data_IF_685955987820
#
_entry.id   IF_685955987820
#
_cell.length_a   1.000
_cell.length_b   1.000
_cell.length_c   1.000
_cell.angle_alpha   90.00
_cell.angle_beta   90.00
_cell.angle_gamma   90.00
#
_symmetry.space_group_name_H-M   'P 1'
#
loop_
_entity.id
_entity.type
_entity.pdbx_description
1 polymer ?
#
# COMPACT_ATOMS: atom_id res chain seq x y z
N UNK A 1 29.38 -3.14 -38.78
CA UNK A 1 28.43 -3.07 -37.20
C UNK A 1 27.13 -1.86 -37.58
N UNK A 2 26.52 -2.55 -38.29
CA UNK A 2 24.96 -2.79 -38.01
C UNK A 2 24.64 -2.32 -36.68
N UNK A 3 23.97 -1.16 -36.42
CA UNK A 3 23.86 -0.32 -35.50
C UNK A 3 22.16 -0.94 -35.16
N UNK A 4 21.29 -1.39 -34.17
CA UNK A 4 20.06 -2.16 -34.47
C UNK A 4 19.81 -0.62 -33.66
N UNK A 5 18.82 0.07 -33.93
CA UNK A 5 18.41 0.79 -32.82
C UNK A 5 17.31 -0.03 -32.54
N UNK A 6 17.20 -0.31 -31.02
CA UNK A 6 15.95 -0.49 -30.65
C UNK A 6 15.36 0.77 -29.93
N UNK A 7 13.75 0.60 -30.58
CA UNK A 7 12.88 1.90 -30.50
C UNK A 7 12.24 1.07 -29.41
N UNK A 8 12.23 1.73 -28.13
CA UNK A 8 11.71 1.18 -26.93
C UNK A 8 10.26 1.75 -27.48
N UNK A 9 9.14 1.54 -27.09
CA UNK A 9 7.68 2.35 -27.08
C UNK A 9 7.05 2.18 -25.77
N UNK A 10 8.02 3.42 -24.89
CA UNK A 10 7.19 3.74 -23.82
C UNK A 10 6.01 3.80 -23.79
N UNK A 11 4.76 2.76 -23.75
CA UNK A 11 3.54 3.22 -23.59
C UNK A 11 3.02 4.03 -22.47
N UNK A 12 3.26 5.75 -22.80
CA UNK A 12 2.40 6.43 -21.42
C UNK A 12 1.27 6.51 -21.53
N UNK A 13 0.39 5.41 -21.30
CA UNK A 13 -0.71 5.37 -20.59
C UNK A 13 -0.93 4.80 -19.28
N UNK A 14 -0.59 5.88 -18.21
CA UNK A 14 -0.54 5.55 -16.99
C UNK A 14 -2.17 5.74 -16.38
N UNK A 15 -2.46 3.99 -16.02
CA UNK A 15 -3.83 3.29 -16.24
C UNK A 15 -4.40 4.00 -15.00
N UNK A 16 -5.63 5.13 -15.58
CA UNK A 16 -6.59 5.80 -14.57
C UNK A 16 -7.00 4.66 -13.30
N UNK A 17 -6.50 4.88 -12.42
CA UNK A 17 -7.04 4.05 -11.29
C UNK A 17 -7.93 3.87 -10.82
N UNK A 18 -8.96 2.70 -11.20
CA UNK A 18 -10.03 2.69 -10.99
C UNK A 18 -10.72 3.07 -9.43
N UNK A 19 -11.95 3.34 -9.39
CA UNK A 19 -12.37 3.88 -7.61
C UNK A 19 -12.37 2.71 -7.12
N UNK A 20 -12.65 1.50 -7.17
CA UNK A 20 -12.67 0.47 -6.35
C UNK A 20 -11.10 0.30 -5.56
N UNK A 21 -10.20 0.80 -6.44
CA UNK A 21 -8.98 0.04 -5.94
C UNK A 21 -8.21 1.31 -5.47
N UNK A 22 -9.11 2.76 -5.30
CA UNK A 22 -8.88 4.14 -4.42
C UNK A 22 -9.42 3.61 -3.19
N UNK A 23 -10.57 3.24 -3.42
CA UNK A 23 -11.36 2.93 -1.99
C UNK A 23 -10.26 1.86 -1.23
N UNK A 24 -9.99 0.89 -1.78
CA UNK A 24 -8.87 -0.26 -0.88
C UNK A 24 -7.89 0.47 -0.53
N UNK A 25 -7.55 0.96 -1.30
CA UNK A 25 -6.23 1.86 -0.90
C UNK A 25 -6.69 2.95 0.96
N UNK A 26 -7.69 3.32 0.44
CA UNK A 26 -8.35 3.64 1.95
C UNK A 26 -8.64 3.01 2.86
N UNK A 27 -9.36 1.82 2.40
CA UNK A 27 -9.23 0.77 3.54
C UNK A 27 -7.78 0.58 3.99
N UNK A 28 -7.05 0.22 3.49
CA UNK A 28 -5.55 -0.13 4.06
C UNK A 28 -4.82 0.90 4.55
N UNK A 29 -5.58 2.14 4.17
CA UNK A 29 -4.50 3.35 5.13
C UNK A 29 -5.28 3.82 6.64
N UNK A 30 -6.36 2.95 7.07
CA UNK A 30 -6.90 2.78 8.17
C UNK A 30 -6.37 2.04 8.89
N UNK A 31 -5.80 2.24 10.26
CA UNK A 31 -5.40 1.19 11.20
C UNK A 31 -6.21 0.47 11.96
N UNK A 32 -7.53 1.00 11.93
CA UNK A 32 -8.55 0.18 12.59
C UNK A 32 -9.09 -1.15 11.66
N UNK A 33 -8.75 -1.21 10.63
CA UNK A 33 -8.91 -2.70 9.57
C UNK A 33 -7.75 -3.42 10.06
N UNK A 34 -6.63 -3.09 10.74
CA UNK A 34 -5.52 -4.21 10.59
C UNK A 34 -5.59 -4.32 12.29
N UNK A 35 -4.67 -5.77 12.56
CA UNK A 35 -4.72 -6.48 13.82
C UNK A 35 -3.51 -7.05 13.66
N UNK A 36 -3.08 -7.33 14.81
CA UNK A 36 -2.08 -8.44 15.49
C UNK A 36 -2.59 -9.73 15.84
N UNK A 37 -1.85 -10.89 15.54
CA UNK A 37 -2.76 -12.06 15.93
C UNK A 37 -1.39 -12.62 15.91
N UNK A 38 -1.61 -13.13 17.27
CA UNK A 38 -0.12 -13.95 18.13
C UNK A 38 -0.43 -15.83 17.22
N UNK A 39 0.51 -16.02 16.94
CA UNK A 39 0.25 -17.40 16.07
C UNK A 39 0.91 -18.26 17.10
N UNK A 40 0.27 -19.77 17.29
CA UNK A 40 0.91 -20.77 18.25
C UNK A 40 2.56 -21.27 18.07
N UNK A 41 3.03 -21.13 17.33
CA UNK A 41 4.43 -20.82 16.40
C UNK A 41 5.22 -20.03 17.14
N UNK A 42 4.57 -18.63 18.33
CA UNK A 42 4.73 -17.87 18.80
C UNK A 42 5.36 -16.14 17.78
N UNK A 43 5.20 -16.67 16.58
CA UNK A 43 5.13 -14.91 15.93
C UNK A 43 3.67 -14.55 15.95
N UNK A 44 4.14 -12.72 15.46
CA UNK A 44 2.42 -12.42 15.42
C UNK A 44 2.75 -12.09 13.84
N UNK A 45 1.46 -12.30 13.18
CA UNK A 45 0.77 -12.29 12.06
C UNK A 45 -0.14 -10.74 12.03
N UNK A 46 0.55 -9.71 11.29
CA UNK A 46 -0.90 -8.49 10.77
C UNK A 46 -1.70 -9.24 9.66
N UNK A 47 -2.84 -8.95 10.03
CA UNK A 47 -4.33 -8.87 9.33
C UNK A 47 -4.70 -8.08 9.50
N UNK A 48 -5.36 -8.24 8.13
CA UNK A 48 -5.95 -7.08 7.49
C UNK A 48 -7.24 -7.61 7.03
N UNK A 49 -8.76 -6.52 7.53
CA UNK A 49 -9.95 -6.74 7.04
C UNK A 49 -10.73 -6.46 6.10
N UNK A 50 -11.00 -7.44 5.40
CA UNK A 50 -11.44 -6.97 3.86
C UNK A 50 -12.83 -7.62 4.14
N UNK A 51 -13.89 -6.92 4.10
CA UNK A 51 -15.44 -7.26 4.09
C UNK A 51 -15.38 -8.65 5.15
N UNK A 52 -15.06 -8.26 6.33
CA UNK A 52 -15.18 -9.12 7.81
C UNK A 52 -14.20 -10.21 7.43
N UNK A 53 -13.86 -10.29 6.05
CA UNK A 53 -12.63 -11.76 6.54
C UNK A 53 -11.48 -10.84 6.64
N UNK A 54 -10.83 -11.76 8.05
CA UNK A 54 -9.27 -11.09 7.91
C UNK A 54 -8.54 -12.24 7.34
N UNK A 55 -7.47 -11.65 6.68
CA UNK A 55 -6.02 -11.73 5.95
C UNK A 55 -5.29 -11.60 6.65
N UNK A 56 -4.26 -12.96 6.32
CA UNK A 56 -2.71 -12.55 6.98
C UNK A 56 -2.03 -11.92 5.82
N UNK A 57 -1.40 -11.09 6.40
CA UNK A 57 -0.44 -10.03 5.16
C UNK A 57 0.99 -10.34 5.32
N UNK A 58 1.68 -9.95 6.91
CA UNK A 58 3.03 -10.61 7.09
C UNK A 58 3.53 -11.03 8.67
N UNK A 59 4.29 -11.89 8.82
CA UNK A 59 4.76 -12.24 10.50
C UNK A 59 5.91 -11.88 11.15
N UNK A 60 6.33 -11.56 11.76
CA UNK A 60 6.69 -10.91 13.00
C UNK A 60 7.41 -11.59 13.90
N UNK A 61 8.55 -11.52 14.75
CA UNK A 61 9.04 -11.87 15.79
C UNK A 61 8.73 -11.02 17.31
N UNK A 62 8.90 -9.89 16.66
CA UNK A 62 7.93 -9.05 18.18
C UNK A 62 6.78 -8.81 17.22
N UNK A 63 6.04 -7.73 18.09
CA UNK A 63 5.22 -7.22 18.24
C UNK A 63 5.18 -6.02 17.97
N UNK A 64 5.81 -5.07 18.31
CA UNK A 64 6.65 -3.93 17.70
C UNK A 64 7.24 -3.97 16.21
N UNK A 65 8.10 -5.06 15.78
CA UNK A 65 7.92 -5.04 14.18
C UNK A 65 6.83 -5.50 13.77
N UNK A 66 5.67 -5.98 13.94
CA UNK A 66 4.62 -6.00 13.57
C UNK A 66 3.63 -4.94 13.70
N UNK A 67 3.92 -3.83 14.65
CA UNK A 67 2.94 -2.58 14.18
C UNK A 67 4.08 -1.62 13.32
N UNK A 68 5.18 -1.18 12.86
CA UNK A 68 5.98 -0.93 12.40
C UNK A 68 5.59 -1.19 11.06
N UNK A 69 5.47 -1.97 10.38
CA UNK A 69 4.98 -2.77 8.87
C UNK A 69 3.69 -2.44 9.32
N UNK A 70 2.61 -2.33 10.36
CA UNK A 70 1.14 -2.10 9.78
C UNK A 70 1.22 -0.15 9.44
N UNK A 71 2.39 -0.01 10.08
CA UNK A 71 2.62 1.62 9.86
C UNK A 71 2.82 2.12 8.57
N UNK A 72 3.95 1.43 8.46
CA UNK A 72 4.70 1.72 7.41
C UNK A 72 3.80 1.21 5.39
N UNK A 73 2.76 0.01 5.92
CA UNK A 73 1.85 0.11 4.96
C UNK A 73 0.83 0.91 4.97
N UNK A 74 0.19 1.21 6.22
CA UNK A 74 -0.65 2.68 5.99
C UNK A 74 0.07 4.09 5.51
N UNK A 75 1.32 4.26 5.79
CA UNK A 75 2.33 5.23 5.24
C UNK A 75 2.26 4.85 3.43
N UNK A 76 2.58 3.75 3.31
CA UNK A 76 2.93 3.61 1.57
C UNK A 76 1.35 4.09 1.08
N UNK A 77 -0.27 3.36 1.57
CA UNK A 77 -1.09 3.77 0.98
C UNK A 77 -1.96 5.20 1.29
N UNK A 78 -1.46 6.07 2.16
CA UNK A 78 -1.86 7.21 2.38
C UNK A 78 -1.39 8.43 1.36
N UNK A 79 0.39 7.68 0.98
CA UNK A 79 1.50 8.50 0.16
C UNK A 79 0.41 8.20 -1.56
N UNK A 80 0.02 6.70 -1.86
CA UNK A 80 -0.71 6.87 -3.02
C UNK A 80 -2.00 7.42 -3.24
N UNK A 81 -2.82 7.94 -1.97
CA UNK A 81 -3.74 8.67 -1.85
C UNK A 81 -3.69 10.10 -2.54
N UNK A 82 -2.60 10.56 -1.77
CA UNK A 82 -2.39 11.97 -2.34
C UNK A 82 -2.24 12.17 -3.58
N UNK A 83 -1.00 11.33 -3.91
CA UNK A 83 -0.55 11.51 -5.44
C UNK A 83 -1.45 11.40 -6.31
N UNK A 84 -2.87 11.01 -6.07
CA UNK A 84 -4.30 10.53 -6.82
C UNK A 84 -4.99 11.68 -6.46
N UNK A 85 -4.60 12.60 -5.84
CA UNK A 85 -5.44 14.25 -5.82
C UNK A 85 -4.81 15.10 -6.68
N UNK A 86 -3.22 15.10 -7.06
CA UNK A 86 -3.16 16.03 -7.32
C UNK A 86 -2.09 16.70 -6.88
N UNK A 87 -1.71 17.93 -7.53
CA UNK A 87 -0.75 19.17 -6.98
C UNK A 87 -1.29 19.75 -6.18
N UNK A 88 -0.74 20.23 -4.79
CA UNK A 88 -0.95 21.12 -3.62
C UNK A 88 -0.31 22.53 -3.86
N UNK A 89 -1.12 23.57 -4.24
CA UNK A 89 -0.38 24.88 -4.39
C UNK A 89 0.07 25.17 -2.29
N UNK A 90 1.06 25.12 -2.22
CA UNK A 90 1.71 25.63 -1.06
C UNK A 90 1.80 26.86 -0.78
N UNK A 91 1.95 27.68 -1.43
CA UNK A 91 2.64 28.75 -1.55
C UNK A 91 2.37 30.03 -2.77
N UNK A 92 1.89 31.08 -2.81
CA UNK A 92 1.76 31.80 -3.79
C UNK A 92 2.28 33.54 -3.58
N UNK A 93 3.27 34.20 -4.76
CA UNK A 93 4.21 35.28 -3.96
C UNK A 93 3.45 36.54 -4.89
#
# INVERSE_FOLDING_TARGET
MTYFYYKTNTWSSEPQISEETKDLWKNYAEKSNWRITQLPNGYYQTEFNNDDTWSGVTRRETVEGAEKAIDSSISHYKRKLKLTEGPVVVKTF
#
